data_IF_424851796358
#
_entry.id   IF_424851796358
#
_cell.length_a   1.000
_cell.length_b   1.000
_cell.length_c   1.000
_cell.angle_alpha   90.00
_cell.angle_beta   90.00
_cell.angle_gamma   90.00
#
_symmetry.space_group_name_H-M   'P 1'
#
loop_
_entity.id
_entity.type
_entity.pdbx_description
1 polymer ?
#
# COMPACT_ATOMS: atom_id res chain seq x y z
N UNK A 1 12.16 -13.85 -13.15
CA UNK A 1 12.22 -12.71 -13.08
C UNK A 1 13.39 -12.19 -12.67
N UNK A 2 13.99 -11.62 -13.16
CA UNK A 2 16.02 -10.92 -12.99
C UNK A 2 15.59 -10.28 -11.56
N UNK A 3 16.76 -11.17 -10.56
CA UNK A 3 16.99 -10.46 -8.74
C UNK A 3 17.09 -9.08 -8.99
N UNK A 4 17.94 -8.34 -9.77
CA UNK A 4 18.04 -6.91 -9.78
C UNK A 4 16.89 -6.30 -10.42
N UNK A 5 16.49 -6.41 -10.86
CA UNK A 5 15.36 -5.75 -11.87
C UNK A 5 13.85 -6.00 -10.23
N UNK A 6 13.86 -7.33 -9.96
CA UNK A 6 12.77 -7.01 -8.50
C UNK A 6 12.91 -6.12 -7.58
N UNK A 7 14.50 -6.43 -7.14
CA UNK A 7 14.93 -5.61 -5.67
C UNK A 7 14.79 -3.95 -6.26
N UNK A 8 15.08 -3.34 -7.31
CA UNK A 8 15.10 -2.70 -7.67
C UNK A 8 13.10 -1.69 -7.93
N UNK A 9 12.17 -2.54 -8.64
CA UNK A 9 10.97 -1.93 -8.38
C UNK A 9 11.11 -2.20 -6.81
N UNK A 10 11.27 -3.16 -6.22
CA UNK A 10 10.80 -3.41 -4.76
C UNK A 10 11.05 -1.60 -3.82
N UNK A 11 12.31 -1.03 -4.24
CA UNK A 11 12.96 -0.16 -3.80
C UNK A 11 12.02 1.03 -4.32
N UNK A 12 11.91 1.12 -5.60
CA UNK A 12 11.19 1.99 -5.64
C UNK A 12 9.56 1.95 -5.46
N UNK A 13 8.71 0.87 -5.10
CA UNK A 13 7.95 0.94 -4.41
C UNK A 13 7.65 1.99 -3.23
N UNK A 14 8.98 1.29 -2.55
CA UNK A 14 9.02 1.88 -0.99
C UNK A 14 9.23 2.87 -1.21
N UNK A 15 9.90 3.94 -2.00
CA UNK A 15 10.56 5.31 -1.81
C UNK A 15 8.83 5.75 -2.02
N UNK A 16 8.28 5.26 -3.38
CA UNK A 16 7.42 6.20 -3.43
C UNK A 16 6.19 6.03 -2.73
N UNK A 17 6.24 5.08 -1.79
CA UNK A 17 5.02 4.92 -0.91
C UNK A 17 5.58 5.45 0.34
N UNK A 18 6.91 5.86 0.69
CA UNK A 18 7.42 6.84 1.76
C UNK A 18 7.01 8.18 1.37
N UNK A 19 7.46 8.71 -0.19
CA UNK A 19 7.22 10.23 -0.37
C UNK A 19 5.45 10.70 -0.58
N UNK A 20 4.37 9.48 -0.51
CA UNK A 20 3.33 10.01 -0.67
C UNK A 20 3.33 10.07 1.20
N UNK A 21 3.39 9.64 1.59
CA UNK A 21 3.09 9.20 3.44
C UNK A 21 3.56 10.95 3.78
N UNK A 22 4.68 11.55 3.00
CA UNK A 22 5.26 13.05 4.01
C UNK A 22 4.60 14.15 2.58
N UNK A 23 3.75 13.68 1.67
CA UNK A 23 3.87 14.72 0.02
C UNK A 23 2.06 14.52 0.70
N UNK A 24 1.43 13.98 0.51
CA UNK A 24 -0.08 13.49 0.37
C UNK A 24 -0.96 13.35 1.53
N UNK A 25 -1.93 14.16 2.24
CA UNK A 25 -2.42 14.25 2.84
C UNK A 25 -3.19 13.31 3.23
N UNK A 26 -4.12 12.99 2.33
CA UNK A 26 -5.39 11.97 2.09
C UNK A 26 -4.32 10.37 2.32
N UNK A 27 -3.53 10.22 1.61
CA UNK A 27 -2.96 9.53 1.60
C UNK A 27 -2.06 8.43 2.79
N UNK A 28 -1.55 9.68 4.06
CA UNK A 28 -1.17 9.73 5.30
C UNK A 28 -2.01 9.49 6.09
N UNK A 29 -3.34 10.21 6.10
CA UNK A 29 -4.47 9.75 6.61
C UNK A 29 -5.44 8.71 6.88
N UNK A 30 -5.27 8.07 5.23
CA UNK A 30 -5.49 6.73 5.53
C UNK A 30 -5.28 5.84 5.75
N UNK A 31 -3.49 5.77 5.63
CA UNK A 31 -2.37 4.77 6.20
C UNK A 31 -2.97 4.93 7.84
N UNK A 32 -2.48 5.86 8.16
CA UNK A 32 -2.64 6.08 10.00
C UNK A 32 -3.98 5.85 10.70
N UNK A 33 -5.42 6.25 9.88
CA UNK A 33 -6.32 5.34 9.86
C UNK A 33 -6.50 3.75 10.05
N UNK A 34 -6.31 3.39 8.99
CA UNK A 34 -6.01 1.75 8.55
C UNK A 34 -5.18 1.18 9.95
N UNK A 35 -4.27 1.94 10.02
CA UNK A 35 -3.59 0.69 10.96
C UNK A 35 -4.29 1.48 12.40
N UNK A 36 -4.65 1.90 12.89
CA UNK A 36 -5.77 2.24 14.25
C UNK A 36 -6.69 1.40 14.09
N UNK A 37 -7.56 1.12 13.00
CA UNK A 37 -8.75 0.35 12.52
C UNK A 37 -8.15 -1.22 13.17
N UNK A 38 -6.97 -1.18 12.55
CA UNK A 38 -6.39 -2.80 12.47
C UNK A 38 -6.52 -3.35 13.71
N UNK A 39 -5.94 -2.49 15.04
CA UNK A 39 -5.77 -2.81 16.46
C UNK A 39 -7.49 -3.14 16.79
N UNK A 40 -8.35 -2.71 16.46
CA UNK A 40 -9.71 -3.43 16.74
C UNK A 40 -9.98 -4.67 15.94
N UNK A 41 -9.83 -4.79 14.62
CA UNK A 41 -9.93 -5.88 13.81
C UNK A 41 -9.09 -7.22 14.09
N UNK A 42 -8.07 -6.75 14.48
CA UNK A 42 -6.48 -7.46 14.98
C UNK A 42 -7.17 -8.97 15.76
N UNK A 43 -7.38 -8.86 16.64
CA UNK A 43 -8.19 -9.62 17.62
C UNK A 43 -9.35 -10.66 16.81
N UNK A 44 -10.30 -10.06 16.19
CA UNK A 44 -11.00 -10.73 15.38
C UNK A 44 -10.66 -11.85 14.43
N UNK A 45 -9.67 -10.92 13.71
CA UNK A 45 -9.36 -11.90 12.26
C UNK A 45 -8.86 -13.13 13.16
N UNK A 46 -7.84 -12.97 14.37
CA UNK A 46 -6.90 -13.99 14.56
C UNK A 46 -7.51 -14.70 15.87
N UNK A 47 -9.13 -15.05 15.92
CA UNK A 47 -9.35 -15.11 17.26
C UNK A 47 -9.50 -17.33 16.73
N UNK A 48 -9.10 -17.73 17.38
CA UNK A 48 -8.97 -19.10 17.69
C UNK A 48 -10.43 -19.99 18.49
N UNK A 49 -11.41 -19.02 18.27
CA UNK A 49 -12.46 -18.99 18.99
C UNK A 49 -13.92 -18.47 18.73
N UNK A 50 -14.61 -19.12 18.60
CA UNK A 50 -16.44 -18.18 18.36
C UNK A 50 -16.47 -16.85 19.41
N UNK A 51 -16.31 -16.11 17.73
CA UNK A 51 -15.99 -15.05 18.20
C UNK A 51 -17.61 -14.18 18.02
N UNK A 52 -18.02 -13.40 18.90
CA UNK A 52 -19.64 -12.63 18.54
C UNK A 52 -19.17 -11.17 18.46
N UNK A 53 -19.57 -10.76 16.19
CA UNK A 53 -18.97 -9.75 16.10
C UNK A 53 -20.52 -8.04 16.04
N UNK A 54 -19.54 -7.46 16.57
CA UNK A 54 -21.18 -7.06 16.96
C UNK A 54 -20.60 -5.24 15.89
N UNK A 55 -21.97 -4.50 15.84
CA UNK A 55 -22.12 -3.26 14.72
C UNK A 55 -20.87 -2.75 15.18
N UNK A 56 -20.29 -2.63 15.69
CA UNK A 56 -19.58 -1.26 15.71
C UNK A 56 -17.55 -2.13 15.38
N UNK A 57 -17.97 -3.21 15.17
CA UNK A 57 -16.54 -4.41 14.61
C UNK A 57 -16.89 -4.23 13.28
N UNK A 58 -18.28 -4.50 12.55
CA UNK A 58 -18.53 -4.35 11.12
C UNK A 58 -18.21 -3.28 10.63
N UNK A 59 -18.50 -1.79 11.15
CA UNK A 59 -17.87 -0.67 10.86
C UNK A 59 -16.77 -0.31 10.93
N UNK A 60 -15.96 -0.62 11.94
CA UNK A 60 -14.50 -0.58 11.89
C UNK A 60 -14.03 -1.53 10.86
N UNK A 61 -14.58 -2.61 10.19
CA UNK A 61 -13.96 -3.37 9.02
C UNK A 61 -14.42 -2.57 7.80
N UNK A 62 -15.40 -1.91 7.86
CA UNK A 62 -15.51 -1.11 6.51
C UNK A 62 -14.95 0.10 6.39
N UNK A 63 -14.48 0.83 7.23
CA UNK A 63 -13.78 2.04 7.63
C UNK A 63 -12.47 1.81 7.40
N UNK A 64 -11.84 0.60 7.21
CA UNK A 64 -10.88 -0.37 6.99
C UNK A 64 -10.68 -0.26 5.60
N UNK A 65 -11.60 -0.83 5.40
CA UNK A 65 -11.64 -1.21 3.81
C UNK A 65 -11.60 -0.13 2.90
N UNK A 66 -12.36 0.68 3.24
CA UNK A 66 -12.00 2.88 2.93
C UNK A 66 -11.26 3.10 2.64
N UNK A 67 -10.46 2.93 3.75
CA UNK A 67 -8.97 3.24 3.99
C UNK A 67 -8.04 2.66 3.48
N UNK A 68 -7.70 1.21 3.04
CA UNK A 68 -7.04 0.62 2.09
C UNK A 68 -7.17 1.07 0.90
N UNK A 69 -8.10 0.78 0.08
CA UNK A 69 -9.01 1.03 -0.86
C UNK A 69 -8.56 2.95 -1.32
N UNK A 70 -8.56 3.68 -0.74
CA UNK A 70 -8.30 4.86 -0.84
C UNK A 70 -6.71 4.96 -1.18
N UNK A 71 -5.96 4.48 0.00
CA UNK A 71 -4.71 4.35 -0.12
C UNK A 71 -3.92 3.24 -0.60
N UNK A 72 -4.38 2.53 -1.98
CA UNK A 72 -4.00 1.90 -2.42
C UNK A 72 -4.04 2.06 -4.05
N UNK A 73 -5.39 2.95 -4.35
CA UNK A 73 -5.80 4.48 -5.06
C UNK A 73 -4.78 5.15 -5.46
N UNK A 74 -4.54 6.05 -4.81
CA UNK A 74 -3.24 6.93 -4.45
C UNK A 74 -1.55 6.30 -4.73
N UNK A 75 -1.81 5.61 -4.00
CA UNK A 75 -0.26 4.32 -4.78
C UNK A 75 -0.17 4.05 -6.02
N UNK A 76 -1.78 3.31 -6.32
CA UNK A 76 -1.30 2.80 -7.37
C UNK A 76 -1.49 3.70 -8.62
N UNK A 77 -2.16 5.34 -8.98
CA UNK A 77 -2.27 6.14 -9.66
C UNK A 77 -0.27 6.87 -9.55
N UNK A 78 0.08 6.58 -8.53
CA UNK A 78 0.95 7.73 -8.69
C UNK A 78 2.70 6.75 -9.44
N UNK A 79 2.35 5.20 -8.79
CA UNK A 79 3.05 4.16 -9.53
C UNK A 79 3.19 4.07 -11.11
N UNK A 80 1.59 4.41 -11.20
CA UNK A 80 1.42 4.71 -13.17
C UNK A 80 1.82 5.63 -13.47
N UNK A 81 2.19 7.15 -13.26
CA UNK A 81 2.97 8.11 -13.24
C UNK A 81 4.39 7.74 -13.17
N UNK A 82 5.14 7.62 -12.09
CA UNK A 82 6.64 6.85 -11.97
C UNK A 82 7.14 5.71 -13.03
N UNK A 83 5.98 5.09 -13.08
CA UNK A 83 6.40 3.67 -14.20
C UNK A 83 7.15 4.20 -15.74
N UNK A 84 6.81 5.07 -16.03
CA UNK A 84 7.29 5.37 -17.43
C UNK A 84 8.76 6.03 -17.34
N UNK A 85 9.05 6.33 -16.14
CA UNK A 85 10.39 6.83 -16.05
C UNK A 85 11.16 5.73 -15.56
N UNK A 86 10.98 4.51 -14.95
CA UNK A 86 11.56 3.53 -14.17
C UNK A 86 11.68 2.74 -15.00
N UNK A 87 10.49 2.40 -16.21
CA UNK A 87 10.79 2.06 -17.73
C UNK A 87 12.25 2.39 -18.53
N UNK A 88 12.56 3.62 -18.38
CA UNK A 88 13.89 4.01 -19.42
C UNK A 88 15.29 3.18 -18.45
N UNK A 89 14.97 3.04 -16.86
CA UNK A 89 16.29 2.82 -16.16
C UNK A 89 16.17 1.13 -15.87
N UNK A 90 14.82 0.68 -16.08
CA UNK A 90 14.72 -0.88 -16.65
C UNK A 90 15.31 -1.60 -17.78
N UNK A 91 15.10 -0.63 -19.00
CA UNK A 91 15.27 -1.08 -19.92
C UNK A 91 17.12 -0.94 -20.21
N UNK A 92 18.00 0.00 -19.43
CA UNK A 92 19.11 -0.12 -19.10
C UNK A 92 19.46 -0.59 -18.32
N UNK A 93 19.17 -1.68 -17.16
CA UNK A 93 19.58 -2.44 -16.53
C UNK A 93 19.04 -3.90 -17.20
N UNK A 94 18.51 -4.16 -18.36
CA UNK A 94 18.13 -5.61 -18.98
C UNK A 94 19.17 -5.04 -20.30
N UNK A 95 20.06 -4.09 -20.82
CA UNK A 95 21.08 -3.83 -21.80
C UNK A 95 20.23 -3.44 -22.89
N UNK A 96 19.14 -3.13 -22.73
CA UNK A 96 18.26 -2.79 -24.25
C UNK A 96 18.65 -1.07 -24.70
N UNK A 97 18.57 -0.66 -23.78
CA UNK A 97 19.24 1.15 -23.79
C UNK A 97 20.70 0.96 -23.15
N UNK A 98 20.77 1.51 -24.41
CA UNK A 98 22.65 2.16 -23.90
C UNK A 98 22.66 3.44 -23.46
#
# INVERSE_FOLDING_TARGET
MNLQVSEYLGFRIEEIAKNLRSTNSEYALAMERSKELMENIDPIMNSERNITISVGDCLDFQEFLECEATSASILQQELYKQGYLDCVQLFRMLGILT
#
